data_IF_382353380514
#
_entry.id   IF_382353380514
#
_cell.length_a   1.000
_cell.length_b   1.000
_cell.length_c   1.000
_cell.angle_alpha   90.00
_cell.angle_beta   90.00
_cell.angle_gamma   90.00
#
_symmetry.space_group_name_H-M   'P 1'
#
loop_
_entity.id
_entity.type
_entity.pdbx_description
1 polymer ?
#
# COMPACT_ATOMS: atom_id res chain seq x y z
N UNK A 1 0.82 20.95 -0.02
CA UNK A 1 1.74 21.75 0.66
C UNK A 1 1.86 23.06 0.04
N UNK A 2 2.30 23.37 -0.82
CA UNK A 2 2.20 24.28 -1.61
C UNK A 2 0.92 25.37 -1.24
N UNK A 3 -0.25 25.55 -1.51
CA UNK A 3 -1.31 26.16 -1.72
C UNK A 3 -1.47 26.31 -0.11
N UNK A 4 -0.84 25.66 0.98
CA UNK A 4 -0.90 25.72 2.13
C UNK A 4 0.37 27.19 2.89
N UNK A 5 1.30 27.34 2.24
CA UNK A 5 2.31 28.37 2.18
C UNK A 5 2.07 29.20 1.73
N UNK A 6 1.13 28.99 0.36
CA UNK A 6 0.62 30.20 -0.06
C UNK A 6 -0.66 31.00 0.84
N UNK A 7 -0.76 30.46 1.61
CA UNK A 7 -2.16 30.81 2.61
C UNK A 7 -3.42 30.35 2.45
N UNK A 8 -3.55 29.51 1.46
CA UNK A 8 -5.03 28.44 1.78
C UNK A 8 -4.51 27.29 2.46
N UNK A 9 -5.18 26.77 3.32
CA UNK A 9 -5.38 25.42 4.63
C UNK A 9 -6.62 24.86 4.10
N UNK A 10 -7.23 25.41 3.68
CA UNK A 10 -8.93 24.76 3.58
C UNK A 10 -8.66 23.62 3.14
N UNK A 11 -7.56 23.01 1.37
CA UNK A 11 -7.29 22.07 0.92
C UNK A 11 -6.74 20.93 1.51
N UNK A 12 -6.41 21.32 3.11
CA UNK A 12 -5.54 20.12 4.17
C UNK A 12 -7.18 19.55 4.67
N UNK A 13 -8.31 19.97 4.48
CA UNK A 13 -8.68 19.42 5.64
C UNK A 13 -10.21 18.90 4.62
N UNK A 14 -10.09 19.75 3.07
CA UNK A 14 -11.03 19.22 2.35
C UNK A 14 -10.71 18.32 0.81
N UNK A 15 -9.66 18.13 0.71
CA UNK A 15 -9.69 16.83 -0.20
C UNK A 15 -9.66 15.58 0.30
N UNK A 16 -10.01 14.57 -0.40
CA UNK A 16 -10.59 13.42 -0.83
C UNK A 16 -9.05 12.86 -0.32
N UNK A 17 -8.29 12.88 -0.86
CA UNK A 17 -6.91 11.95 -0.36
C UNK A 17 -6.51 11.98 0.94
N UNK A 18 -6.71 13.50 1.28
CA UNK A 18 -5.59 13.69 3.10
C UNK A 18 -6.63 12.79 3.66
N UNK A 19 -8.68 13.25 3.43
CA UNK A 19 -9.14 12.85 4.33
C UNK A 19 -9.19 11.14 4.72
N UNK A 20 -9.09 10.76 3.38
CA UNK A 20 -9.14 9.23 2.88
C UNK A 20 -8.02 8.32 3.71
N UNK A 21 -6.95 9.26 3.56
CA UNK A 21 -5.35 8.99 4.11
C UNK A 21 -5.44 8.51 5.88
N UNK A 22 -5.73 9.91 6.34
CA UNK A 22 -5.79 9.90 7.62
C UNK A 22 -6.75 9.21 8.27
N UNK A 23 -8.42 9.24 7.45
CA UNK A 23 -9.49 7.95 7.77
C UNK A 23 -8.89 6.63 7.60
N UNK A 24 -8.03 6.23 6.85
CA UNK A 24 -7.54 4.62 6.80
C UNK A 24 -6.53 4.79 7.91
N UNK A 25 -5.39 5.40 8.50
CA UNK A 25 -4.61 5.17 9.15
C UNK A 25 -5.21 5.54 10.54
N UNK A 26 -5.92 5.99 10.92
CA UNK A 26 -6.56 6.43 12.18
C UNK A 26 -7.19 4.75 12.42
N UNK A 27 -8.58 4.96 11.41
CA UNK A 27 -8.81 3.11 11.43
C UNK A 27 -7.66 1.40 11.68
N UNK A 28 -6.71 1.83 11.02
CA UNK A 28 -5.98 0.37 11.38
C UNK A 28 -5.09 0.82 12.47
N UNK A 29 -5.33 2.02 12.94
CA UNK A 29 -4.32 2.02 14.23
C UNK A 29 -4.92 1.92 15.47
N UNK A 30 -6.22 2.23 15.89
CA UNK A 30 -7.38 1.73 16.13
C UNK A 30 -7.61 0.22 16.26
N UNK A 31 -7.82 -0.49 14.73
CA UNK A 31 -8.17 -1.89 15.27
C UNK A 31 -6.90 -1.98 15.84
N UNK A 32 -5.41 -2.41 15.55
CA UNK A 32 -4.18 -2.94 15.86
C UNK A 32 -4.14 -2.46 17.45
N UNK A 33 -4.54 -1.57 17.98
CA UNK A 33 -4.02 -1.21 19.42
C UNK A 33 -5.55 -1.71 20.14
N UNK A 34 -6.82 -1.82 19.88
CA UNK A 34 -7.59 -2.67 20.47
C UNK A 34 -7.16 -4.15 20.64
N UNK A 35 -6.75 -4.66 19.34
CA UNK A 35 -6.65 -5.99 19.25
C UNK A 35 -5.40 -6.54 20.13
N UNK A 36 -4.50 -5.37 20.22
CA UNK A 36 -3.47 -5.69 21.50
C UNK A 36 -3.55 -5.87 22.27
N UNK A 37 -4.48 -4.62 22.81
CA UNK A 37 -4.96 -4.55 23.96
C UNK A 37 -5.90 -6.08 24.57
N UNK A 38 -6.41 -6.43 23.81
CA UNK A 38 -7.19 -7.83 24.55
C UNK A 38 -6.54 -8.81 24.14
N UNK A 39 -5.30 -8.66 23.37
CA UNK A 39 -4.80 -10.10 23.60
C UNK A 39 -3.38 -10.06 23.55
N UNK A 40 -2.60 -9.06 24.22
CA UNK A 40 -1.09 -9.15 24.79
C UNK A 40 -1.63 -8.03 26.36
N UNK A 41 -1.13 -8.47 27.24
CA UNK A 41 -0.74 -8.15 28.35
C UNK A 41 0.25 -6.66 28.57
N UNK A 42 -0.48 -5.66 27.84
CA UNK A 42 0.95 -4.58 27.64
C UNK A 42 0.29 -3.25 28.19
N UNK A 43 0.47 -2.06 28.89
CA UNK A 43 0.59 -0.87 28.80
C UNK A 43 -0.19 -0.47 27.67
N UNK A 44 -1.45 -0.04 27.98
CA UNK A 44 -2.16 0.78 26.75
C UNK A 44 -1.39 2.02 26.13
N UNK A 45 -0.37 2.99 26.68
CA UNK A 45 0.30 3.63 26.46
C UNK A 45 1.51 3.44 25.33
N UNK A 46 1.74 2.01 25.69
CA UNK A 46 3.18 1.68 25.35
C UNK A 46 2.53 0.86 23.73
N UNK A 47 1.19 0.11 23.92
CA UNK A 47 0.99 -0.37 22.74
C UNK A 47 0.20 0.86 21.44
N UNK A 48 -0.11 2.06 22.25
CA UNK A 48 -0.52 2.71 21.15
C UNK A 48 0.49 3.97 20.25
N UNK A 49 1.79 3.70 21.17
CA UNK A 49 2.77 4.41 20.60
C UNK A 49 3.07 3.77 19.44
N UNK A 50 3.47 1.98 19.98
CA UNK A 50 4.32 1.26 18.96
C UNK A 50 3.27 1.17 17.79
N UNK A 51 1.58 0.86 17.73
CA UNK A 51 1.30 0.85 16.82
C UNK A 51 1.32 2.35 16.09
N UNK A 52 0.68 3.20 16.51
CA UNK A 52 1.05 4.64 15.83
C UNK A 52 2.38 4.58 14.68
N UNK A 53 3.58 4.62 15.91
CA UNK A 53 4.87 5.05 14.64
C UNK A 53 4.89 3.43 13.63
N UNK A 54 5.01 2.15 13.69
CA UNK A 54 4.66 1.10 12.96
C UNK A 54 3.86 1.16 11.70
N UNK A 55 2.55 1.35 12.19
CA UNK A 55 1.16 1.28 11.11
C UNK A 55 1.65 3.07 10.27
N UNK A 56 2.35 3.99 10.94
CA UNK A 56 2.54 5.13 9.51
C UNK A 56 3.64 5.01 9.03
N UNK A 57 4.89 4.71 9.63
CA UNK A 57 5.87 4.02 8.65
C UNK A 57 5.71 3.22 7.83
N UNK A 58 5.28 2.18 8.06
CA UNK A 58 4.83 1.06 6.40
C UNK A 58 3.93 1.79 5.76
N UNK A 59 2.61 2.56 6.16
CA UNK A 59 1.55 2.83 5.06
C UNK A 59 2.39 4.19 4.42
N UNK A 60 3.60 4.99 4.84
CA UNK A 60 3.89 5.86 3.91
C UNK A 60 4.86 5.62 3.51
N UNK A 61 5.48 4.12 3.55
CA UNK A 61 6.79 3.43 2.66
C UNK A 61 7.74 4.08 3.65
N UNK A 62 8.19 4.64 4.38
CA UNK A 62 9.52 4.78 5.36
C UNK A 62 10.00 4.08 5.55
N UNK A 63 9.77 2.78 6.60
CA UNK A 63 10.20 1.26 6.98
C UNK A 63 10.88 1.28 7.54
N UNK A 64 11.05 2.22 8.80
CA UNK A 64 11.26 2.31 9.57
C UNK A 64 10.51 1.58 10.86
N UNK A 65 10.94 0.41 11.91
CA UNK A 65 10.19 -0.54 12.93
C UNK A 65 10.92 0.03 14.10
N UNK A 66 9.97 0.73 15.37
CA UNK A 66 10.11 0.68 16.68
C UNK A 66 10.07 -0.33 17.55
N UNK A 67 9.62 -1.36 17.27
CA UNK A 67 9.19 -2.57 17.69
C UNK A 67 9.24 -4.26 16.68
N UNK A 68 8.99 -5.27 17.13
CA UNK A 68 9.17 -6.45 16.05
C UNK A 68 7.16 -6.88 15.94
N UNK A 69 6.58 -6.55 15.50
CA UNK A 69 5.26 -6.66 15.03
C UNK A 69 4.90 -7.80 14.32
N UNK A 70 5.98 -8.52 14.06
CA UNK A 70 6.01 -9.62 13.81
C UNK A 70 5.14 -10.52 15.21
N UNK A 71 5.38 -10.40 15.90
CA UNK A 71 5.18 -10.80 17.89
C UNK A 71 3.99 -10.54 17.68
N UNK A 72 3.56 -9.53 17.41
CA UNK A 72 2.24 -8.84 17.56
C UNK A 72 1.19 -9.94 17.37
N UNK A 73 1.01 -11.34 16.31
CA UNK A 73 0.37 -11.97 16.04
C UNK A 73 -0.43 -12.17 14.41
N UNK A 74 -1.03 -13.49 14.46
CA UNK A 74 -1.21 -13.37 12.88
C UNK A 74 -2.28 -12.47 12.65
N UNK A 75 -2.86 -11.97 13.23
CA UNK A 75 -4.22 -11.39 12.26
C UNK A 75 -3.61 -9.71 12.52
N UNK A 76 -2.51 -8.99 13.29
CA UNK A 76 -1.83 -8.02 12.73
C UNK A 76 -0.45 -7.97 11.46
N UNK A 77 0.17 -9.22 11.29
CA UNK A 77 0.84 -9.53 10.34
C UNK A 77 -0.03 -9.40 9.40
N UNK A 78 -1.27 -10.35 8.93
CA UNK A 78 -1.79 -9.98 8.04
C UNK A 78 -2.62 -8.60 7.47
N UNK A 79 -2.85 -7.85 8.57
CA UNK A 79 -3.27 -6.40 8.43
C UNK A 79 -2.55 -5.70 7.78
N UNK A 80 -0.91 -5.58 8.42
CA UNK A 80 0.24 -5.13 8.44
C UNK A 80 0.45 -5.13 6.78
N UNK A 81 0.30 -6.64 6.40
CA UNK A 81 0.96 -7.09 5.09
C UNK A 81 -0.46 -6.43 3.72
N UNK A 82 -1.39 -6.08 3.78
CA UNK A 82 -2.72 -5.61 3.34
C UNK A 82 -1.88 -3.92 3.06
N UNK A 83 -1.69 -3.33 4.37
CA UNK A 83 -1.05 -2.38 4.55
C UNK A 83 0.09 -1.68 3.88
N UNK A 84 1.04 -2.95 3.75
CA UNK A 84 2.37 -2.37 2.43
C UNK A 84 2.25 -2.64 1.41
N UNK A 85 0.59 -1.93 0.71
CA UNK A 85 0.10 -2.01 -1.05
C UNK A 85 -0.06 -0.75 -1.16
N UNK A 86 -0.93 -0.31 0.27
CA UNK A 86 -0.94 1.21 0.28
C UNK A 86 -0.41 2.34 0.46
N UNK A 87 -0.03 3.06 -0.51
CA UNK A 87 0.90 4.20 0.04
C UNK A 87 0.04 5.35 0.32
N UNK A 88 1.12 6.49 0.20
CA UNK A 88 0.21 7.92 0.51
C UNK A 88 -0.32 8.64 -0.56
N UNK A 89 -0.46 9.91 -0.47
CA UNK A 89 -0.89 11.06 -1.14
C UNK A 89 -0.03 11.01 -2.56
N UNK A 90 -1.14 11.19 -3.76
CA UNK A 90 -0.65 11.64 -5.10
C UNK A 90 0.56 12.37 -4.82
N UNK A 91 1.46 12.95 -5.89
CA UNK A 91 2.54 14.05 -5.28
C UNK A 91 3.36 13.36 -4.29
N UNK A 92 3.52 12.57 -3.29
CA UNK A 92 4.04 12.56 -2.31
C UNK A 92 5.90 11.65 -2.54
N UNK A 93 6.85 11.60 -1.48
CA UNK A 93 7.67 10.39 -1.67
C UNK A 93 7.35 9.33 -1.54
N UNK A 94 6.14 8.71 -1.12
CA UNK A 94 5.92 7.49 -0.71
C UNK A 94 5.90 6.43 -2.25
N UNK A 95 5.56 5.18 -2.03
CA UNK A 95 5.69 4.19 -2.89
C UNK A 95 3.87 3.55 -3.07
N UNK A 96 3.93 2.24 -3.47
CA UNK A 96 2.96 1.69 -3.48
C UNK A 96 1.46 2.19 -4.05
N UNK A 97 0.38 1.80 -3.86
CA UNK A 97 -0.88 2.21 -4.62
C UNK A 97 -1.49 3.43 -3.47
N UNK A 98 -1.23 4.39 -4.09
CA UNK A 98 -1.28 5.86 -3.69
C UNK A 98 -3.09 5.50 -3.48
N UNK A 99 -3.30 6.32 -2.25
CA UNK A 99 -4.34 6.76 -1.77
C UNK A 99 -5.71 6.91 -2.31
N UNK A 100 -5.37 7.95 -3.43
CA UNK A 100 -6.01 8.12 -4.48
C UNK A 100 -6.79 7.14 -5.70
N UNK A 101 -5.96 5.73 -5.97
CA UNK A 101 -6.41 5.02 -6.94
C UNK A 101 -7.04 3.78 -5.98
N UNK A 102 -6.80 3.89 -4.69
CA UNK A 102 -7.36 2.64 -3.96
C UNK A 102 -8.96 3.48 -3.81
N UNK A 103 -9.03 4.54 -3.98
CA UNK A 103 -10.61 5.23 -3.54
C UNK A 103 -11.12 5.21 -4.34
N UNK A 104 -10.63 5.29 -5.83
CA UNK A 104 -11.27 5.27 -7.34
C UNK A 104 -11.37 3.92 -7.37
N UNK A 105 -11.11 2.89 -6.97
CA UNK A 105 -11.22 1.38 -7.40
C UNK A 105 -12.15 1.36 -6.33
N UNK A 106 -12.47 1.45 -5.18
CA UNK A 106 -13.39 1.21 -4.24
C UNK A 106 -14.49 2.12 -5.08
N UNK A 107 -14.43 3.33 -5.20
CA UNK A 107 -15.72 3.81 -5.73
C UNK A 107 -15.94 3.06 -7.21
N UNK A 108 -15.23 2.75 -8.11
CA UNK A 108 -15.70 2.13 -9.16
C UNK A 108 -16.45 0.62 -9.00
N UNK A 109 -15.72 0.06 -7.62
CA UNK A 109 -16.68 -1.39 -7.54
C UNK A 109 -17.77 -1.33 -6.40
N UNK A 110 -17.89 0.54 -6.38
CA UNK A 110 -19.76 1.03 -5.42
C UNK A 110 -20.42 0.76 -6.66
N UNK A 111 -19.82 1.45 -7.73
CA UNK A 111 -20.56 2.05 -9.20
C UNK A 111 -21.07 0.79 -9.64
N UNK A 112 -20.18 -0.13 -9.65
CA UNK A 112 -20.34 -1.45 -10.32
C UNK A 112 -22.04 -2.63 -9.95
N UNK A 113 -21.78 -2.40 -8.49
CA UNK A 113 -22.79 -2.87 -7.49
C UNK A 113 -24.12 -2.42 -7.82
N UNK A 114 -24.12 -0.76 -7.92
CA UNK A 114 -25.35 -0.22 -7.77
C UNK A 114 -25.96 -0.18 -9.33
N UNK A 115 -24.83 -0.28 -10.61
CA UNK A 115 -25.30 -0.53 -11.77
C UNK A 115 -26.16 -1.52 -11.98
N UNK A 116 -25.54 -2.59 -11.25
CA UNK A 116 -26.13 -4.28 -11.13
C UNK A 116 -27.29 -4.15 -10.34
N UNK A 117 -27.46 -3.27 -9.39
CA UNK A 117 -28.45 -3.34 -8.15
C UNK A 117 -29.84 -2.51 -9.58
N UNK A 118 -29.57 -1.69 -10.10
CA UNK A 118 -30.04 -0.65 -10.54
C UNK A 118 -30.27 -0.52 -12.13
N UNK A 119 -30.19 -1.60 -13.22
CA UNK A 119 -29.92 -1.43 -14.32
C UNK A 119 -30.64 -0.26 -15.50
N UNK A 120 -30.94 0.86 -14.89
CA UNK A 120 -31.75 1.95 -15.83
C UNK A 120 -30.71 3.10 -15.22
N UNK A 121 -30.16 3.26 -13.54
CA UNK A 121 -30.28 4.15 -12.81
C UNK A 121 -28.25 4.38 -13.39
N UNK A 122 -27.93 5.82 -13.93
CA UNK A 122 -27.09 6.47 -14.37
C UNK A 122 -26.36 7.40 -12.95
N UNK A 123 -25.45 6.55 -12.98
CA UNK A 123 -24.43 6.55 -11.43
C UNK A 123 -23.17 7.17 -12.15
N UNK A 124 -22.62 8.66 -11.63
CA UNK A 124 -21.51 9.67 -11.81
C UNK A 124 -20.46 9.45 -10.75
N UNK A 125 -19.56 9.06 -11.11
CA UNK A 125 -18.34 8.55 -10.39
C UNK A 125 -17.74 10.72 -9.90
N UNK A 126 -18.10 10.62 -9.08
CA UNK A 126 -17.40 12.10 -8.64
C UNK A 126 -16.49 12.05 -7.29
N UNK A 127 -15.06 12.67 -7.91
CA UNK A 127 -13.75 12.53 -7.29
C UNK A 127 -13.30 14.47 -6.81
N UNK A 128 -13.30 14.53 -5.29
CA UNK A 128 -13.20 15.98 -5.06
C UNK A 128 -13.95 16.58 -5.64
N UNK A 129 -15.71 16.62 -5.55
CA UNK A 129 -16.26 17.16 -6.16
C UNK A 129 -16.77 17.34 -8.01
N UNK A 130 -15.77 16.57 -8.31
CA UNK A 130 -15.52 17.30 -10.19
C UNK A 130 -16.03 15.53 -10.60
N UNK A 131 -16.81 15.02 -11.36
CA UNK A 131 -16.77 13.98 -12.37
C UNK A 131 -15.51 13.58 -12.59
N UNK A 132 -15.32 12.39 -12.67
CA UNK A 132 -14.17 11.59 -13.10
C UNK A 132 -14.25 10.56 -14.49
N UNK A 133 -14.04 11.29 -15.10
CA UNK A 133 -13.55 10.72 -16.70
C UNK A 133 -13.69 9.24 -16.51
N UNK A 134 -14.47 8.40 -17.44
CA UNK A 134 -14.12 7.14 -17.84
C UNK A 134 -12.73 6.62 -17.92
N UNK A 135 -12.28 7.00 -18.63
CA UNK A 135 -11.04 7.21 -19.35
C UNK A 135 -9.80 6.71 -18.10
N UNK A 136 -9.86 7.77 -16.67
CA UNK A 136 -8.97 8.08 -15.65
C UNK A 136 -9.29 6.82 -14.85
N UNK A 137 -10.74 6.20 -14.64
CA UNK A 137 -11.03 5.39 -13.89
C UNK A 137 -10.49 4.17 -14.73
N UNK A 138 -10.54 3.84 -15.98
CA UNK A 138 -9.99 2.70 -16.35
C UNK A 138 -8.95 2.46 -16.26
N UNK A 139 -8.00 3.79 -16.38
CA UNK A 139 -6.35 3.25 -16.25
C UNK A 139 -5.86 3.52 -14.70
N UNK A 140 -6.44 3.86 -13.74
CA UNK A 140 -6.32 3.33 -12.66
C UNK A 140 -6.33 1.47 -12.57
N UNK A 141 -8.04 1.36 -12.63
CA UNK A 141 -8.25 -0.11 -12.55
C UNK A 141 -7.07 -0.70 -13.46
N UNK A 142 -6.60 -0.45 -14.30
CA UNK A 142 -5.18 -1.09 -15.34
C UNK A 142 -4.13 -1.15 -14.63
N UNK A 143 -3.74 0.08 -13.98
CA UNK A 143 -2.58 0.11 -13.05
C UNK A 143 -2.53 -0.79 -11.93
N UNK A 144 -3.92 -0.77 -10.84
CA UNK A 144 -4.11 -1.88 -10.10
C UNK A 144 -4.20 -3.08 -10.60
N UNK A 145 -4.28 -3.16 -11.80
CA UNK A 145 -4.35 -4.74 -11.97
C UNK A 145 -3.13 -5.57 -12.07
N UNK A 146 -2.47 -4.14 -13.32
CA UNK A 146 -1.29 -4.36 -13.16
C UNK A 146 -0.21 -5.00 -12.36
N UNK A 147 -0.16 -3.53 -11.05
CA UNK A 147 0.79 -3.78 -10.03
C UNK A 147 0.32 -5.18 -9.10
N UNK A 148 -0.82 -5.62 -9.02
CA UNK A 148 -0.94 -6.99 -8.67
C UNK A 148 -0.23 -8.11 -9.43
N UNK A 149 -0.46 -8.21 -10.70
CA UNK A 149 0.02 -8.77 -11.51
C UNK A 149 1.80 -9.16 -11.21
N UNK A 150 1.71 -8.02 -11.26
CA UNK A 150 3.60 -7.79 -11.25
C UNK A 150 4.07 -8.39 -9.75
N UNK A 151 2.92 -8.44 -8.94
CA UNK A 151 3.49 -8.91 -7.45
C UNK A 151 3.53 -10.23 -7.47
N UNK A 152 2.51 -11.08 -8.09
CA UNK A 152 2.51 -12.45 -7.97
C UNK A 152 3.21 -13.01 -8.82
N UNK A 153 4.06 -12.16 -9.97
CA UNK A 153 5.18 -13.10 -10.45
C UNK A 153 6.51 -13.00 -9.63
N UNK A 154 6.50 -11.43 -9.01
CA UNK A 154 7.30 -11.47 -8.21
C UNK A 154 8.10 -12.37 -7.35
N UNK A 155 6.68 -12.82 -6.54
CA UNK A 155 6.74 -13.38 -5.66
C UNK A 155 6.78 -14.51 -6.10
N UNK A 156 6.33 -15.48 -7.42
CA UNK A 156 6.45 -16.66 -7.97
C UNK A 156 7.70 -16.80 -8.24
N UNK A 157 8.70 -16.11 -8.64
CA UNK A 157 9.61 -15.65 -8.79
C UNK A 157 10.87 -15.82 -7.74
N UNK A 158 10.54 -15.60 -6.45
CA UNK A 158 11.33 -15.64 -5.44
C UNK A 158 11.28 -17.15 -4.63
N UNK A 159 9.83 -17.56 -4.63
CA UNK A 159 9.53 -19.01 -4.81
C UNK A 159 10.24 -19.93 -5.23
N UNK A 160 10.34 -19.85 -6.44
CA UNK A 160 11.22 -20.77 -7.31
C UNK A 160 12.84 -20.18 -6.90
N UNK A 161 13.36 -19.27 -6.52
CA UNK A 161 14.60 -19.41 -6.08
C UNK A 161 14.82 -19.68 -4.44
N UNK A 162 13.60 -20.71 -3.71
CA UNK A 162 13.87 -21.65 -2.72
C UNK A 162 13.17 -20.40 -1.63
N UNK A 163 12.73 -19.07 -1.85
CA UNK A 163 12.45 -18.67 -0.66
C UNK A 163 11.05 -19.12 0.01
N UNK A 164 10.72 -19.43 1.28
CA UNK A 164 9.31 -19.81 2.06
C UNK A 164 8.08 -18.99 1.25
N UNK A 165 6.89 -19.23 1.35
CA UNK A 165 5.89 -18.57 1.26
C UNK A 165 5.55 -17.06 1.52
N UNK A 166 5.83 -17.16 2.82
CA UNK A 166 5.80 -16.04 3.45
C UNK A 166 6.83 -14.59 3.05
N UNK A 167 7.87 -15.31 3.21
CA UNK A 167 9.43 -14.81 2.89
C UNK A 167 8.81 -14.01 1.37
N UNK A 168 8.73 -15.25 0.79
CA UNK A 168 8.62 -14.58 -0.90
C UNK A 168 7.25 -13.55 -1.15
N UNK A 169 6.40 -13.70 -0.89
CA UNK A 169 5.30 -12.63 -1.02
C UNK A 169 5.87 -11.60 -0.58
N UNK A 170 6.15 -11.79 0.82
CA UNK A 170 6.42 -10.20 1.62
C UNK A 170 7.27 -9.54 1.07
N UNK A 171 8.48 -10.08 0.85
CA UNK A 171 9.53 -9.34 -0.30
C UNK A 171 9.08 -8.85 -1.36
N UNK A 172 8.34 -9.49 -2.32
CA UNK A 172 7.61 -9.41 -3.84
C UNK A 172 6.94 -8.09 -2.74
N UNK A 173 5.81 -7.80 -1.95
CA UNK A 173 4.86 -6.66 -2.00
C UNK A 173 6.13 -5.86 -1.25
N UNK A 174 7.13 -5.89 -0.24
CA UNK A 174 8.00 -5.29 0.47
C UNK A 174 8.43 -4.21 -1.12
N UNK A 175 8.97 -4.45 -1.61
CA UNK A 175 10.07 -4.69 -3.28
C UNK A 175 9.19 -3.49 -4.33
N UNK A 176 8.13 -4.21 -4.77
CA UNK A 176 7.21 -3.59 -5.25
C UNK A 176 6.51 -2.14 -4.81
N UNK A 177 6.11 -2.35 -3.05
CA UNK A 177 5.73 -0.88 -2.74
C UNK A 177 6.88 0.01 -2.15
N UNK A 178 8.15 -0.24 -2.44
CA UNK A 178 9.55 0.20 -2.06
C UNK A 178 9.11 0.81 -0.24
N UNK A 179 8.83 -0.15 0.36
CA UNK A 179 8.55 0.28 2.39
C UNK A 179 9.40 -0.39 2.62
N UNK A 180 10.46 -1.21 2.11
CA UNK A 180 11.70 -1.97 3.05
C UNK A 180 11.32 -2.87 3.12
N UNK A 181 10.80 -3.30 5.03
CA UNK A 181 10.86 -4.12 5.78
C UNK A 181 9.67 -5.59 5.36
N UNK A 182 10.06 -6.70 5.13
CA UNK A 182 9.00 -7.39 5.06
C UNK A 182 8.41 -7.78 6.45
N UNK A 183 8.56 -8.87 6.30
CA UNK A 183 7.23 -10.26 6.99
C UNK A 183 7.97 -11.43 7.29
N UNK A 184 7.81 -12.02 8.63
CA UNK A 184 8.39 -13.47 8.27
C UNK A 184 9.96 -13.00 9.20
N UNK A 185 10.46 -14.15 9.68
CA UNK A 185 12.15 -14.12 10.85
C UNK A 185 12.77 -13.97 9.71
N UNK A 186 13.30 -13.91 8.11
CA UNK A 186 14.44 -13.33 8.26
C UNK A 186 14.34 -12.20 7.25
N UNK A 187 12.93 -11.49 6.96
CA UNK A 187 12.98 -10.06 6.56
C UNK A 187 12.35 -9.25 7.01
N UNK A 188 11.79 -9.85 8.62
CA UNK A 188 10.62 -9.11 8.76
C UNK A 188 11.27 -7.63 9.42
N UNK A 189 10.75 -7.31 10.89
CA UNK A 189 11.27 -5.77 11.24
C UNK A 189 12.55 -5.78 11.77
N UNK A 190 12.97 -7.42 12.77
CA UNK A 190 14.16 -7.23 13.26
C UNK A 190 14.86 -7.85 12.21
N UNK A 191 14.83 -8.44 11.18
CA UNK A 191 15.61 -9.25 9.95
C UNK A 191 16.17 -8.03 9.11
N UNK A 192 17.26 -8.94 8.00
CA UNK A 192 17.53 -8.01 6.81
C UNK A 192 17.45 -8.78 5.89
N UNK A 193 17.87 -8.67 4.40
CA UNK A 193 17.98 -9.29 3.28
C UNK A 193 19.32 -9.87 3.16
N UNK A 194 20.42 -9.87 3.53
CA UNK A 194 21.70 -10.57 3.83
C UNK A 194 21.66 -11.72 3.43
N UNK A 195 20.99 -12.75 4.21
CA UNK A 195 20.60 -13.64 3.86
C UNK A 195 20.36 -14.38 2.34
N UNK A 196 19.20 -13.73 1.87
CA UNK A 196 18.64 -13.85 0.57
C UNK A 196 19.71 -14.36 -0.43
N UNK A 197 19.50 -15.07 -1.14
CA UNK A 197 19.97 -15.69 -2.55
C UNK A 197 20.13 -14.62 -3.70
N UNK A 198 21.61 -14.41 -3.83
CA UNK A 198 22.10 -13.11 -4.88
C UNK A 198 21.32 -12.98 -5.87
N UNK A 199 20.71 -13.85 -6.55
CA UNK A 199 19.15 -14.13 -7.55
C UNK A 199 18.13 -13.54 -7.27
N UNK A 200 17.93 -13.45 -5.71
CA UNK A 200 16.66 -13.13 -5.51
C UNK A 200 16.76 -11.93 -4.82
N UNK A 201 18.01 -11.14 -4.87
CA UNK A 201 18.04 -9.56 -4.22
C UNK A 201 18.65 -9.39 -5.55
N UNK A 202 18.63 -9.57 -6.68
CA UNK A 202 18.85 -8.95 -8.05
C UNK A 202 16.80 -8.82 -8.58
N UNK A 203 16.34 -9.84 -8.37
CA UNK A 203 14.78 -9.68 -8.85
C UNK A 203 13.98 -8.53 -7.32
N UNK A 204 14.78 -8.70 -6.86
CA UNK A 204 13.86 -7.37 -5.82
C UNK A 204 14.38 -5.81 -6.15
N UNK A 205 15.58 -5.44 -6.12
CA UNK A 205 16.05 -4.78 -6.96
C UNK A 205 14.92 -4.64 -8.11
N UNK A 206 14.76 -5.39 -9.51
CA UNK A 206 13.96 -4.92 -10.51
C UNK A 206 13.19 -4.56 -9.90
N UNK A 207 12.54 -5.21 -9.04
CA UNK A 207 10.87 -4.88 -8.93
C UNK A 207 10.96 -3.52 -7.60
N UNK A 208 11.96 -3.34 -7.04
CA UNK A 208 11.74 -1.65 -6.11
C UNK A 208 11.99 -0.58 -7.68
N UNK A 209 12.74 -0.82 -8.45
CA UNK A 209 12.68 -0.02 -9.46
C UNK A 209 11.55 0.13 -10.28
N UNK A 210 10.56 -0.82 -10.61
CA UNK A 210 9.45 -0.74 -10.99
C UNK A 210 8.45 -0.29 -10.51
N UNK A 211 8.54 -0.44 -8.77
CA UNK A 211 7.74 0.01 -8.28
C UNK A 211 7.73 1.54 -7.94
N UNK A 212 9.35 2.32 -7.94
CA UNK A 212 9.57 3.29 -8.21
C UNK A 212 9.44 4.13 -9.42
N UNK A 213 9.43 3.96 -10.64
CA UNK A 213 8.75 4.41 -11.90
C UNK A 213 7.98 4.82 -12.46
N UNK A 214 6.84 4.52 -11.29
CA UNK A 214 5.35 4.40 -12.11
C UNK A 214 5.25 3.21 -13.26
N UNK A 215 4.84 1.83 -12.85
CA UNK A 215 4.73 0.83 -13.80
C UNK A 215 4.55 1.37 -15.43
N UNK A 216 3.61 2.00 -15.42
CA UNK A 216 3.40 2.63 -17.29
C UNK A 216 4.62 2.72 -17.59
N UNK A 217 5.20 3.83 -17.01
CA UNK A 217 6.28 4.31 -17.75
C UNK A 217 7.39 3.43 -18.08
N UNK A 218 7.53 2.33 -17.57
CA UNK A 218 8.36 1.18 -17.50
C UNK A 218 8.04 0.20 -18.49
N UNK A 219 6.78 0.10 -18.84
CA UNK A 219 5.86 -0.97 -19.32
C UNK A 219 5.58 -0.11 -20.95
N UNK A 220 5.52 0.59 -20.96
CA UNK A 220 5.51 1.90 -22.09
C UNK A 220 6.64 1.59 -22.57
N UNK A 221 7.91 2.18 -22.12
CA UNK A 221 9.29 1.40 -22.77
C UNK A 221 9.64 0.50 -23.03
N UNK A 222 9.20 -0.67 -22.28
CA UNK A 222 9.35 -1.94 -23.30
C UNK A 222 8.51 -2.53 -24.35
N UNK A 223 7.31 -1.64 -24.61
CA UNK A 223 6.43 -2.03 -25.73
C UNK A 223 7.02 -1.74 -26.98
N UNK A 224 6.95 -2.73 -28.26
CA UNK A 224 7.89 -2.45 -29.30
C UNK A 224 7.28 -0.97 -30.43
N UNK A 225 6.50 -0.61 -29.97
CA UNK A 225 6.17 1.08 -30.59
C UNK A 225 7.07 2.28 -30.30
N UNK A 226 7.95 2.08 -29.38
CA UNK A 226 8.83 3.03 -28.36
C UNK A 226 9.85 2.80 -29.26
#
# INVERSE_FOLDING_TARGET
>A
YLRAIQGNREPLFTDAQIRGFLSLLVTIITTLWLYRMITQDISAATALREVIFNTTSLLTGTGYASSDYGQWGNFAICLLFIVLFIGGCAGSTSCGLKVFRVQVVLKSLRRQVQELAYPNGVFVMKYNGNALPDTVTASVLTFAFTYFTLFGLIALLLGMLGLDALTALSAAAAGIANVGPGMGDVIGPQGNYSELPVAAKWVLCLAMLLGRLELFSVLVMLTPRF
#
